data_IF_244385030772
#
_entry.id   IF_244385030772
#
_cell.length_a   1.000
_cell.length_b   1.000
_cell.length_c   1.000
_cell.angle_alpha   90.00
_cell.angle_beta   90.00
_cell.angle_gamma   90.00
#
_symmetry.space_group_name_H-M   'P 1'
#
loop_
_entity.id
_entity.type
_entity.pdbx_description
1 polymer ?
#
# COMPACT_ATOMS: atom_id res chain seq x y z
N UNK A 1 31.47 7.15 60.33
CA UNK A 1 31.16 6.34 59.08
C UNK A 1 30.31 5.86 58.33
N UNK A 2 29.33 5.78 58.63
CA UNK A 2 28.25 5.86 58.15
C UNK A 2 27.17 7.03 57.42
N UNK A 3 27.85 8.42 58.08
CA UNK A 3 27.41 9.22 56.81
C UNK A 3 28.67 9.95 55.72
N UNK A 4 29.38 8.97 56.04
CA UNK A 4 30.72 9.52 54.82
C UNK A 4 30.27 8.18 53.26
N UNK A 5 29.76 6.96 53.84
CA UNK A 5 29.50 5.97 53.43
C UNK A 5 28.10 6.31 51.96
N UNK A 6 27.24 7.32 52.89
CA UNK A 6 25.85 7.58 51.91
C UNK A 6 26.38 9.13 51.12
N UNK A 7 27.35 9.71 51.57
CA UNK A 7 27.81 11.13 50.65
C UNK A 7 28.24 10.66 49.28
N UNK A 8 29.16 9.39 49.61
CA UNK A 8 30.07 8.82 48.20
C UNK A 8 29.31 7.89 47.56
N UNK A 9 28.00 7.14 48.07
CA UNK A 9 26.81 6.80 47.32
C UNK A 9 26.15 7.42 46.78
N UNK A 10 26.12 8.90 46.91
CA UNK A 10 25.28 10.40 46.16
C UNK A 10 26.67 10.65 45.24
N UNK A 11 27.61 10.65 45.68
CA UNK A 11 28.18 11.02 44.30
C UNK A 11 28.72 10.64 43.53
N UNK A 12 28.56 9.22 43.32
CA UNK A 12 28.93 7.95 42.05
C UNK A 12 27.26 8.02 41.66
N UNK A 13 26.44 8.40 41.95
CA UNK A 13 25.25 8.20 41.52
C UNK A 13 24.75 9.69 40.40
N UNK A 14 25.17 10.35 40.98
CA UNK A 14 25.15 12.10 40.40
C UNK A 14 26.34 11.96 39.34
N UNK A 15 27.38 11.49 39.05
CA UNK A 15 28.31 11.21 38.14
C UNK A 15 27.90 10.21 37.26
N UNK A 16 27.14 9.12 37.28
CA UNK A 16 26.37 8.76 36.23
C UNK A 16 25.28 9.51 34.98
N UNK A 17 24.72 10.48 35.98
CA UNK A 17 23.93 11.72 35.21
C UNK A 17 24.51 12.49 33.98
N UNK A 18 26.24 12.55 34.45
CA UNK A 18 26.53 13.10 33.48
C UNK A 18 27.82 12.75 32.32
N UNK A 19 27.63 11.46 32.75
CA UNK A 19 28.32 10.69 31.85
C UNK A 19 27.71 10.18 30.36
N UNK A 20 28.42 10.78 28.82
CA UNK A 20 27.74 10.53 27.38
C UNK A 20 27.23 8.99 27.64
N UNK A 21 25.85 8.68 27.47
CA UNK A 21 25.28 7.28 26.65
C UNK A 21 26.04 6.90 26.03
N UNK A 22 26.68 5.02 26.20
CA UNK A 22 26.85 4.69 25.31
C UNK A 22 26.84 4.35 23.69
N UNK A 23 25.49 4.71 23.40
CA UNK A 23 24.93 4.60 22.44
C UNK A 23 25.29 5.46 21.44
N UNK A 24 25.92 7.11 21.77
CA UNK A 24 26.24 7.99 20.88
C UNK A 24 27.30 7.59 20.18
N UNK A 25 28.44 6.88 20.47
CA UNK A 25 29.29 6.44 19.95
C UNK A 25 29.14 5.22 18.89
N UNK A 26 29.45 4.94 17.53
CA UNK A 26 29.37 4.15 16.94
C UNK A 26 29.46 2.41 17.60
N UNK A 27 30.64 2.17 18.18
CA UNK A 27 30.87 1.03 18.96
C UNK A 27 29.86 0.94 20.29
N UNK A 28 29.51 2.02 20.53
CA UNK A 28 28.79 1.60 21.68
C UNK A 28 27.30 1.49 21.38
N UNK A 29 26.91 2.24 20.17
CA UNK A 29 25.38 1.79 19.63
C UNK A 29 25.09 0.39 18.94
N UNK A 30 26.28 0.14 18.49
CA UNK A 30 26.00 -1.65 18.33
C UNK A 30 26.30 -2.70 19.13
N UNK A 31 26.84 -2.12 20.60
CA UNK A 31 26.62 -2.87 21.42
C UNK A 31 25.35 -2.93 22.08
N UNK A 32 24.61 -1.48 22.00
CA UNK A 32 23.46 -1.61 22.56
C UNK A 32 22.20 -1.78 21.74
N UNK A 33 22.28 -1.50 20.67
CA UNK A 33 21.93 -1.86 19.35
C UNK A 33 22.21 -3.29 18.59
N UNK A 34 22.75 -4.34 18.77
CA UNK A 34 23.38 -4.97 17.77
C UNK A 34 22.79 -5.46 16.67
N UNK A 35 23.20 -5.26 15.47
CA UNK A 35 22.68 -5.50 14.27
C UNK A 35 21.89 -6.72 14.03
N UNK A 36 22.02 -8.12 14.50
CA UNK A 36 21.10 -8.93 14.64
C UNK A 36 20.17 -8.89 15.03
N UNK A 37 19.87 -8.16 15.74
CA UNK A 37 18.11 -7.89 16.81
C UNK A 37 17.99 -6.75 16.32
N UNK A 38 18.27 -5.28 15.73
CA UNK A 38 18.12 -3.98 15.52
C UNK A 38 18.17 -3.83 14.30
N UNK A 39 17.66 -2.39 13.58
CA UNK A 39 17.95 -1.50 12.96
C UNK A 39 17.98 -0.63 13.41
N UNK A 40 19.14 0.33 13.52
CA UNK A 40 19.85 1.38 14.47
C UNK A 40 19.93 2.55 13.70
N UNK A 41 19.33 4.20 13.95
CA UNK A 41 19.96 5.34 13.43
C UNK A 41 20.69 6.39 14.62
N UNK A 42 21.78 6.75 14.64
CA UNK A 42 21.58 8.03 15.32
C UNK A 42 21.24 9.23 14.74
N UNK A 43 21.01 10.10 15.39
CA UNK A 43 20.44 11.49 14.85
C UNK A 43 20.99 12.75 16.23
N UNK A 44 21.53 13.57 15.99
CA UNK A 44 22.02 14.96 16.36
C UNK A 44 21.77 16.14 15.08
N UNK A 45 21.16 17.10 16.75
CA UNK A 45 21.00 18.49 15.91
C UNK A 45 20.97 19.30 17.58
N UNK A 46 21.18 20.69 16.82
CA UNK A 46 20.74 21.50 18.07
C UNK A 46 19.66 21.44 18.58
N UNK A 47 18.19 20.97 18.54
CA UNK A 47 17.12 20.90 19.50
C UNK A 47 16.49 19.73 19.15
N UNK A 48 15.80 18.90 19.88
CA UNK A 48 15.37 17.67 20.57
C UNK A 48 14.72 16.68 19.27
N UNK A 49 13.78 17.56 18.82
CA UNK A 49 12.79 17.15 17.80
C UNK A 49 13.45 17.09 15.93
N UNK A 50 14.70 17.98 16.15
CA UNK A 50 15.04 17.68 14.57
C UNK A 50 16.28 16.33 14.91
N UNK A 51 16.84 16.33 16.35
CA UNK A 51 18.08 14.91 16.39
C UNK A 51 16.72 14.08 16.12
N UNK A 52 15.55 13.62 16.59
CA UNK A 52 14.40 12.94 16.75
C UNK A 52 14.34 12.33 15.04
N UNK A 53 14.24 13.40 14.38
CA UNK A 53 13.55 13.18 12.86
C UNK A 53 14.98 13.00 11.96
N UNK A 54 16.39 13.34 12.62
CA UNK A 54 17.49 12.85 11.51
C UNK A 54 17.93 11.72 11.79
N UNK A 55 17.40 10.92 13.56
CA UNK A 55 17.17 9.54 13.51
C UNK A 55 16.63 8.87 12.73
N UNK A 56 15.21 9.09 12.78
CA UNK A 56 14.17 8.65 11.89
C UNK A 56 14.40 8.48 10.47
N UNK A 57 14.92 9.95 9.78
CA UNK A 57 15.68 9.37 8.14
C UNK A 57 16.54 8.60 8.27
N UNK A 58 18.04 8.18 9.51
CA UNK A 58 18.78 7.49 8.98
C UNK A 58 18.35 6.24 9.30
N UNK A 59 17.09 5.57 9.96
CA UNK A 59 16.03 4.59 9.36
C UNK A 59 16.21 4.41 8.55
N UNK A 60 14.64 5.30 7.59
CA UNK A 60 14.50 5.42 6.30
C UNK A 60 15.54 5.46 5.32
N UNK A 61 16.27 5.82 5.40
CA UNK A 61 17.74 5.84 4.40
C UNK A 61 17.86 4.15 4.29
N UNK A 62 18.14 3.58 5.48
CA UNK A 62 18.68 2.41 5.77
C UNK A 62 18.14 1.39 4.87
N UNK A 63 16.78 1.81 5.36
CA UNK A 63 15.77 0.63 5.07
C UNK A 63 15.45 0.79 3.24
N UNK A 64 15.61 1.73 2.51
CA UNK A 64 15.49 2.15 1.21
C UNK A 64 16.52 1.65 0.65
N UNK A 65 17.81 1.79 0.96
CA UNK A 65 19.15 1.45 0.36
C UNK A 65 18.95 -0.01 0.25
N UNK A 66 18.70 -1.05 1.35
CA UNK A 66 18.51 -2.31 1.32
C UNK A 66 17.45 -2.69 0.70
N UNK A 67 16.20 -2.51 0.77
CA UNK A 67 14.85 -2.62 0.01
C UNK A 67 15.38 -2.27 -1.78
N UNK A 68 15.94 -1.34 -2.20
CA UNK A 68 16.15 -0.69 -3.46
C UNK A 68 17.16 -1.98 -4.03
N UNK A 69 18.32 -2.37 -3.35
CA UNK A 69 19.21 -3.50 -3.72
C UNK A 69 18.18 -4.63 -3.65
N UNK A 70 17.38 -5.26 -3.16
CA UNK A 70 16.81 -6.43 -3.29
C UNK A 70 15.73 -6.63 -4.73
N UNK A 71 15.11 -5.00 -4.63
CA UNK A 71 14.26 -4.44 -5.46
C UNK A 71 14.91 -4.79 -6.77
N UNK A 72 15.64 -4.03 -7.40
CA UNK A 72 17.37 -4.23 -8.09
C UNK A 72 17.01 -5.64 -8.83
N UNK A 73 17.84 -6.27 -7.60
CA UNK A 73 17.95 -7.86 -7.85
C UNK A 73 17.56 -8.33 -8.39
N UNK A 74 15.71 -8.25 -8.26
CA UNK A 74 14.14 -9.12 -8.59
C UNK A 74 14.57 -8.76 -10.22
N UNK A 75 13.89 -7.17 -10.26
CA UNK A 75 13.99 -6.73 -11.63
C UNK A 75 14.77 -6.82 -12.79
N UNK A 76 16.21 -7.22 -12.26
CA UNK A 76 17.44 -7.83 -13.14
C UNK A 76 17.03 -9.40 -13.46
N UNK A 77 16.87 -10.14 -12.58
CA UNK A 77 16.39 -11.42 -12.81
C UNK A 77 15.15 -11.49 -13.79
N UNK A 78 13.97 -10.37 -13.98
CA UNK A 78 12.73 -10.34 -14.51
C UNK A 78 13.16 -9.77 -15.54
N UNK A 79 13.66 -8.76 -16.43
CA UNK A 79 14.57 -8.41 -17.15
C UNK A 79 15.11 -9.33 -18.29
N UNK A 80 15.74 -10.17 -17.73
CA UNK A 80 16.33 -11.30 -18.49
C UNK A 80 15.17 -12.45 -19.06
N UNK A 81 14.21 -12.05 -18.24
CA UNK A 81 12.77 -13.02 -18.41
C UNK A 81 12.16 -12.55 -19.90
N UNK A 82 12.85 -11.42 -19.97
CA UNK A 82 12.08 -10.09 -21.47
C UNK A 82 10.90 -9.57 -20.86
N UNK A 83 10.55 -8.74 -19.54
CA UNK A 83 10.02 -8.22 -18.53
C UNK A 83 10.65 -6.48 -18.42
N UNK A 84 10.41 -6.18 -19.34
CA UNK A 84 10.70 -4.17 -19.34
C UNK A 84 9.99 -3.82 -18.28
N UNK A 85 10.97 -2.96 -16.90
CA UNK A 85 9.93 -2.29 -15.71
C UNK A 85 10.36 -0.98 -15.32
N UNK A 86 9.49 0.18 -15.24
CA UNK A 86 9.65 1.42 -15.39
C UNK A 86 10.15 1.90 -13.98
N UNK A 87 11.64 2.84 -14.02
CA UNK A 87 12.24 3.42 -13.02
C UNK A 87 11.23 3.88 -11.87
N UNK A 88 9.94 4.92 -12.17
CA UNK A 88 8.80 4.96 -11.38
C UNK A 88 8.66 4.30 -10.39
N UNK A 89 8.13 2.97 -10.95
CA UNK A 89 7.60 2.02 -9.89
C UNK A 89 8.31 1.33 -8.73
N UNK A 90 9.84 1.51 -8.98
CA UNK A 90 10.68 1.45 -8.11
C UNK A 90 10.60 2.69 -7.37
N UNK A 91 10.24 3.48 -7.17
CA UNK A 91 10.48 4.69 -6.47
C UNK A 91 9.37 4.50 -6.19
N UNK A 92 8.09 4.42 -5.98
CA UNK A 92 6.76 3.76 -5.85
C UNK A 92 7.10 3.16 -4.83
N UNK A 93 7.25 1.68 -4.46
CA UNK A 93 7.71 0.68 -3.78
C UNK A 93 8.56 1.07 -2.43
N UNK A 94 9.59 1.73 -2.82
CA UNK A 94 10.31 2.58 -1.95
C UNK A 94 9.89 3.13 -0.71
N UNK A 95 8.87 4.39 -1.38
CA UNK A 95 8.44 5.19 -0.92
C UNK A 95 7.04 4.38 0.16
N UNK A 96 6.53 3.60 -0.04
CA UNK A 96 5.33 2.67 0.86
C UNK A 96 6.28 2.28 2.11
N UNK A 97 7.20 1.95 1.85
CA UNK A 97 8.26 1.10 3.25
C UNK A 97 8.83 1.86 4.04
N UNK A 98 8.80 3.53 3.35
CA UNK A 98 9.47 4.86 4.53
C UNK A 98 8.83 4.89 5.26
N UNK A 99 7.49 4.80 5.37
CA UNK A 99 6.53 5.35 6.36
C UNK A 99 6.42 4.38 8.05
N UNK A 100 7.17 5.47 8.58
CA UNK A 100 7.53 5.28 10.06
C UNK A 100 6.74 4.03 10.83
N UNK A 101 5.18 4.81 10.48
CA UNK A 101 4.11 4.23 11.58
C UNK A 101 4.24 2.56 11.28
N UNK A 102 4.73 2.15 10.46
CA UNK A 102 4.12 0.76 10.06
C UNK A 102 5.03 -0.27 10.94
N UNK A 103 6.72 -0.17 11.34
CA UNK A 103 7.29 -0.79 11.66
C UNK A 103 7.90 -0.56 13.16
N UNK A 104 7.14 -0.22 14.17
CA UNK A 104 7.08 0.11 15.06
C UNK A 104 8.88 0.55 15.63
N UNK A 105 9.06 2.09 15.17
CA UNK A 105 9.55 2.60 15.49
C UNK A 105 10.05 3.03 17.02
N UNK A 106 11.15 3.35 17.28
CA UNK A 106 10.96 3.66 18.78
C UNK A 106 12.26 4.46 19.10
N UNK A 107 12.81 5.29 19.82
CA UNK A 107 13.50 6.19 20.13
C UNK A 107 13.99 6.38 21.71
N UNK A 108 15.19 6.17 21.84
CA UNK A 108 16.00 6.66 22.88
C UNK A 108 15.42 8.22 23.62
N UNK A 109 15.97 7.99 25.03
CA UNK A 109 16.12 9.62 25.55
C UNK A 109 16.77 10.36 24.61
N UNK A 110 16.06 10.83 25.25
CA UNK A 110 17.42 12.57 24.15
C UNK A 110 18.40 12.87 24.76
N UNK A 111 19.81 12.84 24.87
CA UNK A 111 20.25 13.52 25.38
C UNK A 111 21.18 14.34 24.78
N UNK A 112 21.55 15.16 25.80
CA UNK A 112 22.23 16.69 25.57
C UNK A 112 23.67 17.05 25.90
N UNK A 113 24.67 17.35 25.26
CA UNK A 113 26.21 17.28 25.39
C UNK A 113 26.14 18.76 25.63
N UNK A 114 26.68 18.84 26.70
CA UNK A 114 26.71 20.16 27.75
C UNK A 114 27.70 21.27 26.43
N UNK A 115 28.86 20.49 26.38
CA UNK A 115 30.15 21.46 25.37
C UNK A 115 29.81 22.08 24.59
N UNK A 116 29.07 20.84 23.34
CA UNK A 116 28.42 21.60 21.97
C UNK A 116 27.18 21.84 22.03
N UNK A 117 26.24 21.65 23.31
CA UNK A 117 24.58 22.13 23.06
C UNK A 117 23.98 21.08 22.11
N UNK A 118 24.47 20.24 21.39
CA UNK A 118 23.96 19.04 20.54
C UNK A 118 23.16 18.06 21.00
N UNK A 119 21.85 18.03 20.92
CA UNK A 119 20.98 16.75 21.57
C UNK A 119 21.51 15.77 20.35
N UNK A 120 21.24 14.82 20.85
CA UNK A 120 21.57 13.37 20.88
C UNK A 120 20.56 12.32 20.93
N UNK A 121 20.02 11.26 19.80
CA UNK A 121 18.73 10.47 19.97
C UNK A 121 19.10 9.37 18.90
N UNK A 122 19.30 8.32 19.46
CA UNK A 122 18.84 6.86 18.51
C UNK A 122 17.34 6.79 18.43
N UNK A 123 17.05 6.38 17.01
CA UNK A 123 15.73 5.44 16.67
C UNK A 123 15.92 4.29 16.25
N UNK A 124 15.36 2.94 16.58
CA UNK A 124 15.67 2.00 16.64
C UNK A 124 14.47 1.28 16.44
N UNK A 125 14.62 0.02 15.53
CA UNK A 125 13.49 -1.01 15.20
C UNK A 125 14.00 -2.16 15.55
N UNK A 126 13.15 -2.98 16.43
CA UNK A 126 12.88 -4.07 17.14
C UNK A 126 13.09 -5.44 16.10
N UNK A 127 13.83 -5.82 15.47
CA UNK A 127 13.82 -7.05 13.80
C UNK A 127 12.55 -8.00 14.66
N UNK A 128 12.46 -8.25 15.75
CA UNK A 128 11.26 -9.27 15.98
C UNK A 128 9.75 -8.96 16.43
N UNK A 129 9.90 -7.54 16.85
CA UNK A 129 8.69 -6.81 16.70
C UNK A 129 7.94 -6.33 15.55
N UNK A 130 8.52 -6.23 14.88
CA UNK A 130 8.77 -5.58 13.14
C UNK A 130 7.81 -6.75 12.93
N UNK A 131 9.02 -7.40 12.60
CA UNK A 131 8.17 -9.34 12.13
C UNK A 131 7.24 -9.59 11.97
N UNK A 132 6.84 -9.83 13.44
CA UNK A 132 5.11 -9.63 14.10
C UNK A 132 3.99 -8.77 13.20
N UNK A 133 4.54 -7.55 13.00
CA UNK A 133 3.67 -6.91 12.51
C UNK A 133 3.61 -7.38 10.82
N UNK A 134 4.50 -6.97 10.39
CA UNK A 134 4.87 -7.57 8.90
C UNK A 134 4.63 -8.62 8.21
N UNK A 135 4.92 -10.46 9.28
CA UNK A 135 4.24 -11.18 9.29
C UNK A 135 2.48 -11.42 9.17
N UNK A 136 2.39 -10.69 10.18
CA UNK A 136 0.52 -10.94 10.22
C UNK A 136 -0.07 -9.91 8.74
N UNK A 137 0.81 -8.91 8.53
CA UNK A 137 0.02 -8.47 7.00
C UNK A 137 0.22 -9.44 5.33
N UNK A 138 1.56 -10.21 6.03
CA UNK A 138 1.85 -10.68 4.98
C UNK A 138 0.90 -12.33 4.58
N UNK A 139 0.67 -12.24 5.87
CA UNK A 139 -0.44 -13.96 6.12
C UNK A 139 -1.70 -13.26 5.52
N UNK A 140 -2.24 -11.95 6.06
CA UNK A 140 -3.51 -11.31 4.91
C UNK A 140 -3.28 -11.44 3.87
N UNK A 141 -2.46 -11.21 3.25
CA UNK A 141 -1.98 -10.97 1.70
C UNK A 141 -2.18 -12.78 1.13
N UNK A 142 -1.62 -13.41 1.91
CA UNK A 142 -1.55 -14.72 1.02
C UNK A 142 -3.14 -15.53 1.40
N UNK A 143 -3.74 -15.37 2.36
CA UNK A 143 -5.07 -15.86 2.95
C UNK A 143 -6.05 -15.20 1.68
N UNK A 144 -6.49 -14.20 1.00
CA UNK A 144 -6.69 -12.91 0.32
C UNK A 144 -6.39 -13.84 -1.40
N UNK A 145 -5.17 -13.75 -1.46
CA UNK A 145 -4.68 -14.22 -2.74
C UNK A 145 -4.84 -15.44 -3.11
N UNK A 146 -4.99 -16.43 -1.99
CA UNK A 146 -5.28 -18.31 -2.17
C UNK A 146 -6.39 -18.16 -2.33
N UNK A 147 -7.42 -16.95 -1.43
CA UNK A 147 -9.20 -17.77 -2.02
C UNK A 147 -9.43 -16.85 -3.39
N UNK A 148 -8.91 -15.62 -3.57
CA UNK A 148 -8.82 -15.37 -5.38
C UNK A 148 -8.93 -16.74 -6.27
N UNK A 149 -7.45 -17.00 -6.26
CA UNK A 149 -7.28 -18.18 -6.73
C UNK A 149 -7.86 -19.50 -7.12
N UNK A 150 -8.17 -19.97 -5.64
CA UNK A 150 -9.30 -20.99 -5.43
C UNK A 150 -10.46 -20.80 -6.15
N UNK A 151 -11.39 -19.56 -6.35
CA UNK A 151 -12.29 -19.28 -6.18
C UNK A 151 -12.27 -18.80 -7.70
N UNK A 152 -11.27 -18.80 -8.54
CA UNK A 152 -11.40 -18.53 -9.86
C UNK A 152 -11.07 -19.89 -10.77
N UNK A 153 -10.53 -20.88 -9.88
CA UNK A 153 -10.84 -22.70 -10.28
C UNK A 153 -12.32 -22.62 -10.38
N UNK A 154 -12.86 -22.72 -9.18
CA UNK A 154 -13.96 -23.15 -9.40
C UNK A 154 -15.27 -22.20 -10.04
N UNK A 155 -14.67 -21.06 -10.42
CA UNK A 155 -15.49 -20.08 -11.18
C UNK A 155 -15.53 -20.34 -13.00
N UNK A 156 -17.01 -21.07 -13.55
CA UNK A 156 -17.29 -21.44 -14.54
C UNK A 156 -16.96 -20.40 -15.87
N UNK A 157 -17.29 -19.19 -15.10
CA UNK A 157 -17.21 -17.78 -16.18
C UNK A 157 -15.99 -17.66 -16.11
N UNK A 158 -15.65 -16.66 -17.69
CA UNK A 158 -14.42 -16.33 -17.91
C UNK A 158 -14.22 -15.18 -17.27
N UNK A 159 -15.54 -14.01 -17.20
CA UNK A 159 -15.60 -12.97 -16.36
C UNK A 159 -15.08 -13.30 -15.14
N UNK A 160 -15.33 -13.62 -14.57
CA UNK A 160 -15.33 -14.18 -13.07
C UNK A 160 -13.98 -14.57 -12.37
N UNK A 161 -13.18 -15.64 -13.42
CA UNK A 161 -12.14 -15.91 -13.51
C UNK A 161 -10.99 -14.82 -13.62
N UNK A 162 -11.07 -13.97 -14.65
CA UNK A 162 -10.35 -12.64 -14.76
C UNK A 162 -10.33 -11.84 -13.97
N UNK A 163 -11.31 -11.29 -13.04
CA UNK A 163 -11.71 -10.25 -12.22
C UNK A 163 -10.76 -10.99 -11.25
N UNK A 164 -10.82 -12.35 -10.13
CA UNK A 164 -10.14 -12.26 -9.72
C UNK A 164 -8.87 -12.49 -9.97
N UNK A 165 -8.58 -12.68 -11.43
CA UNK A 165 -7.07 -13.01 -11.34
C UNK A 165 -6.47 -11.57 -11.47
N UNK A 166 -7.15 -10.73 -11.87
CA UNK A 166 -6.87 -9.19 -11.69
C UNK A 166 -6.59 -8.75 -10.86
N UNK A 167 -7.65 -9.38 -9.58
CA UNK A 167 -8.10 -8.61 -8.15
C UNK A 167 -6.65 -9.69 -6.86
N UNK A 168 -6.21 -10.85 -7.59
CA UNK A 168 -5.08 -11.27 -6.98
C UNK A 168 -3.71 -10.84 -7.80
N UNK A 169 -3.24 -10.15 -8.67
CA UNK A 169 -2.10 -9.33 -9.12
C UNK A 169 -2.05 -8.05 -8.43
N UNK A 170 -3.77 -7.59 -8.46
CA UNK A 170 -3.45 -5.63 -7.83
C UNK A 170 -2.40 -6.20 -6.24
N UNK A 171 -2.29 -7.24 -5.43
CA UNK A 171 -1.66 -7.25 -4.21
C UNK A 171 -0.07 -7.18 -4.47
N UNK A 172 0.65 -7.69 -5.77
CA UNK A 172 1.83 -7.64 -6.08
C UNK A 172 2.78 -6.50 -5.51
N UNK A 173 2.15 -5.10 -5.28
CA UNK A 173 3.13 -3.91 -4.92
C UNK A 173 2.89 -4.28 -3.79
N UNK A 174 1.66 -4.40 -3.26
CA UNK A 174 2.09 -4.11 -1.56
C UNK A 174 2.48 -5.64 -1.35
N UNK A 175 2.59 -6.62 -1.48
CA UNK A 175 3.14 -8.09 -1.04
C UNK A 175 4.70 -7.55 -1.15
N UNK A 176 5.18 -7.10 -2.40
CA UNK A 176 6.74 -6.88 -2.54
C UNK A 176 7.03 -6.00 -1.45
N UNK A 177 6.65 -4.72 -0.91
CA UNK A 177 6.81 -3.94 -0.30
C UNK A 177 7.01 -4.24 1.13
N UNK A 178 5.99 -5.11 1.64
CA UNK A 178 6.01 -6.09 2.49
C UNK A 178 7.15 -7.00 2.69
N UNK A 179 7.42 -7.97 1.82
CA UNK A 179 7.67 -8.99 1.76
C UNK A 179 9.68 -8.07 1.46
N UNK A 180 10.10 -7.33 1.00
CA UNK A 180 11.14 -7.09 0.85
C UNK A 180 11.96 -6.36 2.14
N UNK A 181 10.81 -6.17 3.13
CA UNK A 181 10.81 -5.44 4.53
C UNK A 181 10.79 -6.60 5.72
N UNK A 182 10.63 -7.31 5.18
CA UNK A 182 10.60 -8.62 5.77
C UNK A 182 11.53 -9.45 5.41
N UNK A 183 12.36 -9.72 4.61
CA UNK A 183 13.53 -10.38 4.18
C UNK A 183 14.41 -9.57 5.08
N UNK A 184 14.68 -8.44 5.48
CA UNK A 184 15.96 -7.37 6.08
C UNK A 184 15.28 -7.66 6.80
N UNK A 185 14.08 -8.15 8.10
CA UNK A 185 13.97 -8.11 9.73
C UNK A 185 13.66 -9.54 9.99
N UNK A 186 13.50 -10.71 9.02
CA UNK A 186 13.44 -11.84 9.29
C UNK A 186 13.52 -12.60 7.96
N UNK A 187 15.00 -12.98 7.37
CA UNK A 187 15.52 -13.70 6.22
C UNK A 187 14.37 -15.45 5.85
N UNK A 188 14.75 -15.65 7.26
CA UNK A 188 14.03 -17.21 7.67
C UNK A 188 12.66 -17.46 7.34
N UNK A 189 11.57 -16.52 7.85
CA UNK A 189 10.21 -16.35 8.13
C UNK A 189 9.62 -16.16 6.92
N UNK A 190 10.34 -15.40 5.76
CA UNK A 190 9.95 -14.91 4.27
C UNK A 190 9.46 -16.50 3.61
N UNK A 191 10.40 -17.55 3.90
CA UNK A 191 9.88 -18.77 3.49
C UNK A 191 8.54 -19.22 3.31
N UNK A 192 8.19 -18.96 4.13
CA UNK A 192 6.60 -19.11 4.49
C UNK A 192 5.42 -18.36 3.48
N UNK A 193 5.99 -17.28 2.18
CA UNK A 193 5.31 -16.70 1.48
C UNK A 193 6.10 -16.54 0.13
N UNK A 194 6.73 -17.87 0.07
CA UNK A 194 7.01 -18.32 -1.72
C UNK A 194 5.72 -18.18 -2.31
N UNK A 195 5.00 -19.61 -1.71
CA UNK A 195 3.69 -19.46 -2.53
C UNK A 195 2.94 -18.54 -2.57
N UNK A 196 2.45 -17.64 -1.72
CA UNK A 196 2.02 -16.20 -2.24
C UNK A 196 2.12 -15.64 -2.90
N UNK A 197 3.83 -15.56 -3.62
CA UNK A 197 4.67 -15.19 -4.60
C UNK A 197 4.17 -15.81 -6.32
N UNK A 198 4.39 -16.95 -5.76
CA UNK A 198 3.69 -17.96 -6.70
C UNK A 198 2.20 -17.52 -7.45
N UNK A 199 1.54 -17.77 -6.39
CA UNK A 199 0.19 -17.35 -6.49
C UNK A 199 -0.07 -16.09 -7.50
N UNK A 200 0.64 -14.79 -7.21
CA UNK A 200 0.92 -13.34 -7.73
C UNK A 200 1.22 -14.04 -9.10
N UNK A 201 1.77 -14.36 -9.34
CA UNK A 201 2.45 -14.79 -10.83
C UNK A 201 1.58 -15.79 -11.34
N UNK A 202 1.43 -16.37 -10.89
CA UNK A 202 0.46 -17.32 -11.95
C UNK A 202 -0.87 -16.69 -12.10
N UNK A 203 -1.81 -15.83 -11.36
CA UNK A 203 -2.48 -14.66 -11.68
C UNK A 203 -2.05 -13.91 -12.86
N UNK A 204 -0.71 -13.18 -13.14
CA UNK A 204 -0.37 -12.42 -13.91
C UNK A 204 -0.26 -13.12 -15.26
N UNK A 205 0.01 -14.00 -15.14
CA UNK A 205 0.40 -15.08 -16.39
C UNK A 205 -1.11 -15.20 -16.82
N UNK A 206 -2.04 -15.70 -16.16
CA UNK A 206 -3.61 -16.26 -16.80
C UNK A 206 -3.63 -15.05 -17.37
N UNK A 207 -3.83 -13.61 -17.03
CA UNK A 207 -4.07 -12.42 -17.25
C UNK A 207 -3.55 -11.91 -18.73
N UNK A 208 -2.38 -12.24 -18.74
CA UNK A 208 -1.45 -12.25 -20.15
C UNK A 208 -1.92 -13.03 -21.15
N UNK A 209 -2.52 -14.50 -20.59
CA UNK A 209 -2.36 -15.01 -21.48
C UNK A 209 -4.14 -15.10 -22.18
N UNK A 210 -4.77 -14.01 -21.83
CA UNK A 210 -6.37 -13.95 -21.67
C UNK A 210 -6.67 -12.84 -22.21
N UNK A 211 -5.81 -12.06 -22.19
CA UNK A 211 -5.86 -10.28 -22.89
C UNK A 211 -6.58 -10.18 -23.79
N UNK A 212 -6.48 -11.18 -24.82
CA UNK A 212 -6.86 -11.03 -25.99
C UNK A 212 -8.15 -11.27 -26.27
N UNK A 213 -8.82 -12.23 -25.12
CA UNK A 213 -9.89 -12.97 -25.38
C UNK A 213 -10.95 -12.77 -24.50
N UNK A 214 -10.40 -11.83 -23.38
CA UNK A 214 -10.76 -11.28 -21.89
C UNK A 214 -11.54 -10.37 -22.26
N UNK A 215 -12.32 -9.28 -23.37
CA UNK A 215 -12.85 -8.23 -23.73
C UNK A 215 -14.24 -7.81 -23.84
N UNK A 216 -14.19 -6.60 -23.23
CA UNK A 216 -15.30 -5.83 -21.99
C UNK A 216 -15.75 -4.67 -23.08
N UNK A 217 -17.01 -4.88 -24.14
CA UNK A 217 -17.73 -3.79 -24.93
C UNK A 217 -18.77 -2.88 -23.64
N UNK A 218 -18.05 -1.80 -23.27
CA UNK A 218 -18.71 -1.00 -22.08
C UNK A 218 -19.32 0.11 -23.26
N UNK A 219 -20.96 0.04 -22.51
CA UNK A 219 -21.88 1.20 -23.29
C UNK A 219 -21.93 1.63 -22.68
N UNK A 220 -22.13 3.27 -22.12
CA UNK A 220 -22.40 4.13 -20.93
C UNK A 220 -23.29 5.06 -21.39
N UNK A 221 -24.51 5.18 -20.43
CA UNK A 221 -25.70 6.17 -20.86
C UNK A 221 -25.57 7.29 -19.92
N UNK A 222 -26.02 8.51 -20.05
CA UNK A 222 -26.08 9.65 -19.79
C UNK A 222 -24.53 10.21 -18.93
N UNK A 223 -23.93 9.84 -19.67
CA UNK A 223 -22.36 10.03 -19.10
C UNK A 223 -22.03 11.66 -19.73
N UNK A 224 -21.70 12.23 -18.56
CA UNK A 224 -21.13 13.49 -18.93
C UNK A 224 -20.28 13.79 -19.17
N UNK A 225 -19.63 14.04 -20.46
CA UNK A 225 -17.77 14.35 -20.67
C UNK A 225 -16.94 12.64 -20.75
N UNK A 226 -17.46 11.79 -20.75
CA UNK A 226 -17.29 10.60 -20.63
C UNK A 226 -16.37 10.50 -19.39
N UNK A 227 -17.02 10.51 -18.40
CA UNK A 227 -16.26 10.49 -16.83
C UNK A 227 -16.49 9.23 -16.61
N UNK A 228 -17.44 8.32 -16.77
CA UNK A 228 -17.91 7.27 -16.16
C UNK A 228 -17.33 5.81 -16.95
N UNK A 229 -17.33 6.64 -18.15
CA UNK A 229 -16.64 5.57 -19.23
C UNK A 229 -14.98 5.88 -18.70
N UNK A 230 -13.92 6.55 -18.23
CA UNK A 230 -12.80 6.69 -18.26
C UNK A 230 -12.98 5.56 -17.15
N UNK A 231 -13.39 6.43 -15.80
CA UNK A 231 -13.51 5.17 -14.53
C UNK A 231 -13.89 4.36 -14.63
N UNK A 232 -14.83 3.59 -15.25
CA UNK A 232 -15.25 1.98 -15.70
C UNK A 232 -13.92 1.04 -16.65
N UNK A 233 -13.38 2.10 -17.52
CA UNK A 233 -12.36 1.27 -18.64
C UNK A 233 -11.22 1.28 -18.10
N UNK A 234 -10.59 1.91 -16.78
CA UNK A 234 -9.65 2.10 -15.81
C UNK A 234 -9.94 0.32 -15.07
N UNK A 235 -10.95 0.82 -15.09
CA UNK A 235 -11.53 -0.08 -13.45
C UNK A 235 -11.47 -1.48 -14.11
N UNK A 236 -11.82 -2.29 -15.25
CA UNK A 236 -11.73 -3.17 -16.24
C UNK A 236 -10.49 -3.42 -16.57
N UNK A 237 -9.54 -2.23 -17.04
CA UNK A 237 -8.20 -3.11 -17.73
C UNK A 237 -7.52 -3.28 -16.66
N UNK A 238 -7.50 -2.31 -15.05
CA UNK A 238 -6.92 -2.78 -13.72
C UNK A 238 -6.88 -4.20 -13.49
N UNK A 239 -8.25 -4.94 -14.33
CA UNK A 239 -8.74 -5.95 -13.47
C UNK A 239 -8.62 -7.16 -14.70
N UNK A 240 -7.65 -7.03 -15.35
CA UNK A 240 -7.38 -8.06 -16.44
C UNK A 240 -7.98 -7.87 -18.05
N UNK A 241 -9.14 -6.95 -18.08
CA UNK A 241 -10.03 -7.07 -19.26
C UNK A 241 -9.63 -5.98 -20.28
N UNK A 242 -9.39 -6.03 -21.47
CA UNK A 242 -9.49 -5.25 -22.00
C UNK A 242 -10.81 -4.69 -23.07
N UNK A 243 -10.82 -3.25 -22.77
CA UNK A 243 -11.90 -2.62 -23.02
C UNK A 243 -11.83 -2.09 -24.58
N UNK A 244 -13.17 -1.90 -25.26
CA UNK A 244 -13.24 -2.07 -26.42
C UNK A 244 -14.80 -1.01 -26.65
N UNK A 245 -15.12 -0.27 -27.85
CA UNK A 245 -16.11 0.47 -27.85
C UNK A 245 -16.96 -0.44 -29.50
N UNK A 246 -16.41 -1.44 -30.13
CA UNK A 246 -16.99 -2.43 -30.75
C UNK A 246 -17.85 -3.26 -30.78
N UNK A 247 -16.38 -4.58 -30.13
CA UNK A 247 -17.28 -5.42 -29.93
C UNK A 247 -16.36 -6.07 -28.91
N UNK A 248 -16.72 -6.96 -28.11
CA UNK A 248 -16.68 -7.59 -26.65
C UNK A 248 -17.03 -9.43 -26.20
N UNK A 249 -16.41 -10.02 -26.12
CA UNK A 249 -17.35 -10.75 -25.18
C UNK A 249 -18.07 -10.81 -24.47
N UNK A 250 -18.03 -10.10 -23.56
CA UNK A 250 -19.22 -9.55 -22.11
C UNK A 250 -19.24 -8.08 -22.72
N UNK A 251 -20.72 -7.83 -22.26
CA UNK A 251 -21.36 -6.44 -22.69
C UNK A 251 -21.78 -5.47 -21.24
N UNK A 252 -20.85 -4.95 -20.93
CA UNK A 252 -21.23 -3.92 -19.73
C UNK A 252 -22.19 -2.78 -20.46
N UNK A 253 -23.55 -2.75 -19.88
CA UNK A 253 -24.08 -1.32 -19.94
C UNK A 253 -24.10 -0.72 -18.76
N UNK A 254 -23.74 0.63 -18.54
CA UNK A 254 -23.65 1.53 -17.49
C UNK A 254 -25.05 2.39 -17.55
N UNK A 255 -25.80 2.62 -16.91
CA UNK A 255 -26.60 3.72 -16.91
C UNK A 255 -26.26 5.08 -15.06
N UNK A 256 -25.95 5.89 -15.93
CA UNK A 256 -25.85 6.95 -14.83
C UNK A 256 -27.13 7.63 -14.54
N UNK A 257 -27.50 7.98 -13.33
CA UNK A 257 -28.48 8.66 -13.10
C UNK A 257 -27.94 9.72 -11.64
N UNK A 258 -28.63 11.02 -12.22
CA UNK A 258 -28.54 12.37 -11.49
C UNK A 258 -29.59 13.34 -11.29
N UNK A 259 -29.97 12.75 -10.20
CA UNK A 259 -31.60 13.00 -9.80
C UNK A 259 -31.07 14.98 -9.28
N UNK A 260 -31.70 15.80 -9.70
CA UNK A 260 -31.19 17.63 -9.11
C UNK A 260 -32.34 17.70 -8.40
N UNK A 261 -32.74 18.02 -7.25
CA UNK A 261 -33.54 19.03 -6.81
C UNK A 261 -33.00 20.17 -6.29
N UNK A 262 -34.26 21.55 -6.32
CA UNK A 262 -33.74 22.88 -5.71
C UNK A 262 -34.34 22.86 -4.42
N UNK A 263 -33.53 23.14 -3.59
CA UNK A 263 -33.80 23.20 -2.05
C UNK A 263 -33.26 24.88 -1.16
N UNK A 264 -33.98 25.30 -1.22
CA UNK A 264 -34.63 27.15 -1.03
C UNK A 264 -33.05 27.57 -1.92
N UNK A 265 -31.89 28.13 -1.73
CA UNK A 265 -30.53 28.92 -2.11
C UNK A 265 -29.95 27.68 -2.58
N UNK A 266 -30.28 26.58 -2.49
CA UNK A 266 -29.24 25.19 -3.14
C UNK A 266 -29.53 24.33 -4.09
N UNK A 267 -29.09 23.56 -4.67
CA UNK A 267 -29.29 22.16 -5.33
C UNK A 267 -28.52 21.23 -4.52
N UNK A 268 -29.75 20.26 -4.86
CA UNK A 268 -29.14 18.55 -3.72
C UNK A 268 -29.47 17.72 -5.00
N UNK A 269 -28.33 16.93 -5.48
CA UNK A 269 -28.02 15.63 -6.39
C UNK A 269 -28.11 14.75 -5.80
N UNK A 270 -28.66 13.49 -6.01
CA UNK A 270 -28.42 12.03 -5.69
C UNK A 270 -28.27 11.47 -7.18
N UNK A 271 -26.41 10.94 -7.10
CA UNK A 271 -25.92 10.24 -7.77
C UNK A 271 -25.97 8.85 -7.85
N UNK A 272 -26.82 8.54 -8.77
CA UNK A 272 -26.79 6.99 -8.97
C UNK A 272 -25.82 6.01 -10.56
N UNK A 273 -25.54 5.12 -10.09
CA UNK A 273 -24.89 4.18 -11.24
C UNK A 273 -25.10 2.77 -11.16
N UNK A 274 -25.72 2.17 -11.76
CA UNK A 274 -26.41 0.91 -12.54
C UNK A 274 -25.54 -0.19 -13.75
N UNK A 275 -24.67 -0.91 -12.85
CA UNK A 275 -24.04 -1.88 -14.18
C UNK A 275 -24.62 -3.24 -14.45
N UNK A 276 -25.26 -3.32 -15.56
CA UNK A 276 -25.00 -4.94 -15.98
C UNK A 276 -24.19 -5.65 -16.83
N UNK A 277 -23.24 -6.97 -16.69
CA UNK A 277 -22.47 -7.76 -17.76
C UNK A 277 -23.51 -8.40 -17.88
N UNK A 278 -23.36 -8.78 -19.45
CA UNK A 278 -24.26 -9.81 -20.12
C UNK A 278 -23.23 -10.31 -20.77
N UNK A 279 -23.18 -12.04 -20.98
CA UNK A 279 -22.89 -12.46 -22.48
C UNK A 279 -23.06 -11.74 -23.83
N UNK A 280 -22.75 -12.50 -24.83
CA UNK A 280 -22.75 -12.14 -26.57
C UNK A 280 -24.72 -12.67 -26.51
N UNK A 281 -25.15 -13.55 -26.17
CA UNK A 281 -26.29 -14.21 -26.23
C UNK A 281 -27.39 -13.76 -24.78
N UNK A 282 -26.94 -12.12 -24.27
CA UNK A 282 -27.72 -11.34 -23.46
C UNK A 282 -28.21 -11.83 -22.32
N UNK A 283 -27.33 -13.07 -21.70
CA UNK A 283 -27.57 -14.02 -20.69
C UNK A 283 -26.35 -12.64 -19.56
N UNK A 284 -27.30 -12.36 -18.16
CA UNK A 284 -26.30 -11.71 -17.57
C UNK A 284 -25.84 -12.34 -16.58
N UNK A 285 -24.42 -11.69 -16.03
CA UNK A 285 -23.22 -12.78 -15.92
C UNK A 285 -23.34 -12.05 -14.58
N UNK A 286 -23.46 -10.67 -14.19
CA UNK A 286 -23.22 -9.55 -13.42
C UNK A 286 -23.88 -8.52 -13.00
N UNK A 287 -24.22 -8.22 -12.01
CA UNK A 287 -25.03 -6.80 -11.91
C UNK A 287 -24.20 -5.70 -10.62
N UNK A 288 -24.08 -4.40 -11.05
CA UNK A 288 -23.80 -3.82 -9.42
C UNK A 288 -24.71 -2.30 -9.62
N UNK A 289 -25.23 -2.27 -8.44
CA UNK A 289 -25.90 -0.55 -7.89
C UNK A 289 -25.45 -0.30 -7.14
N UNK A 290 -25.18 1.30 -7.08
CA UNK A 290 -24.97 2.23 -6.06
C UNK A 290 -25.92 3.52 -6.13
N UNK A 291 -25.48 4.09 -5.20
CA UNK A 291 -26.33 5.73 -5.04
C UNK A 291 -25.18 6.07 -4.42
N UNK A 292 -24.36 6.89 -4.69
CA UNK A 292 -23.21 7.50 -4.42
C UNK A 292 -23.72 9.13 -2.83
N UNK A 293 -23.01 9.26 -2.04
CA UNK A 293 -23.36 10.07 -1.60
C UNK A 293 -23.98 11.59 -2.39
N UNK A 294 -25.02 12.29 -1.56
CA UNK A 294 -25.76 13.28 -2.00
C UNK A 294 -24.77 14.53 -2.44
N UNK A 295 -24.68 14.80 -3.58
CA UNK A 295 -24.22 16.40 -3.48
C UNK A 295 -24.88 17.68 -3.49
N UNK A 296 -24.24 18.44 -2.77
CA UNK A 296 -25.04 20.03 -2.35
C UNK A 296 -23.88 21.70 -2.95
N UNK A 297 -24.96 21.82 -4.08
CA UNK A 297 -23.95 23.36 -4.72
C UNK A 297 -25.00 24.33 -4.39
N UNK A 298 -24.59 25.42 -4.65
CA UNK A 298 -25.48 27.13 -5.26
C UNK A 298 -25.39 27.24 -6.38
N UNK A 299 -24.97 25.99 -7.51
CA UNK A 299 -25.30 26.36 -9.00
C UNK A 299 -25.69 24.76 -9.38
N UNK A 300 -26.65 24.58 -10.32
CA UNK A 300 -27.07 23.62 -10.57
C UNK A 300 -25.81 22.17 -11.17
N UNK A 301 -25.19 23.65 -12.18
CA UNK A 301 -24.41 22.51 -13.25
C UNK A 301 -22.76 22.33 -12.53
N UNK A 302 -22.49 22.96 -11.41
CA UNK A 302 -21.57 22.35 -10.41
C UNK A 302 -21.81 21.47 -9.83
N UNK A 303 -23.59 21.59 -9.28
CA UNK A 303 -23.63 20.46 -8.50
C UNK A 303 -23.58 19.07 -9.56
N UNK A 304 -24.33 19.16 -10.68
CA UNK A 304 -23.79 17.87 -11.55
C UNK A 304 -22.82 17.23 -11.67
N UNK A 305 -21.71 18.06 -12.22
CA UNK A 305 -19.91 17.98 -12.12
C UNK A 305 -19.85 17.36 -10.66
N UNK A 306 -19.68 17.47 -9.53
CA UNK A 306 -19.68 17.48 -8.52
C UNK A 306 -20.15 15.82 -8.48
N UNK A 307 -21.72 15.55 -8.81
CA UNK A 307 -22.02 14.31 -9.00
C UNK A 307 -21.44 13.14 -9.06
N UNK A 308 -20.73 13.47 -10.42
CA UNK A 308 -19.83 12.49 -11.35
C UNK A 308 -18.61 12.05 -11.00
N UNK A 309 -17.70 13.38 -10.53
CA UNK A 309 -16.73 12.77 -9.38
C UNK A 309 -17.04 12.01 -8.34
N UNK A 310 -18.36 12.69 -7.68
CA UNK A 310 -18.25 11.39 -6.57
C UNK A 310 -18.80 10.11 -6.94
N UNK A 311 -19.54 9.61 -8.47
CA UNK A 311 -19.52 8.39 -9.01
C UNK A 311 -18.47 7.77 -9.55
N UNK A 312 -17.10 8.97 -10.11
CA UNK A 312 -15.92 7.92 -10.47
C UNK A 312 -15.00 7.26 -9.58
N UNK A 313 -15.35 7.97 -7.88
CA UNK A 313 -14.54 7.25 -7.02
C UNK A 313 -14.85 6.26 -6.78
N UNK A 314 -16.12 6.03 -6.71
CA UNK A 314 -17.15 4.52 -6.76
C UNK A 314 -16.93 3.27 -7.71
N UNK A 315 -16.72 3.73 -8.89
CA UNK A 315 -15.69 3.10 -9.60
C UNK A 315 -14.71 2.37 -9.56
N UNK A 316 -13.95 3.11 -8.47
CA UNK A 316 -12.33 2.27 -8.16
C UNK A 316 -13.01 0.98 -7.56
N UNK A 317 -13.92 0.71 -6.44
CA UNK A 317 -14.39 -0.75 -5.96
C UNK A 317 -15.97 -0.72 -6.63
N UNK A 318 -15.66 -2.01 -7.50
CA UNK A 318 -17.23 -2.75 -7.69
C UNK A 318 -17.53 -3.80 -6.96
N UNK A 319 -18.32 -3.91 -6.01
CA UNK A 319 -18.73 -5.09 -5.47
C UNK A 319 -20.39 -5.72 -6.31
N UNK A 320 -19.86 -6.65 -7.05
CA UNK A 320 -20.04 -7.27 -8.25
C UNK A 320 -21.44 -8.45 -7.35
N UNK A 321 -22.49 -8.18 -7.68
CA UNK A 321 -23.46 -9.20 -7.69
C UNK A 321 -23.52 -10.18 -8.53
N UNK A 322 -23.51 -11.90 -8.51
CA UNK A 322 -23.49 -12.55 -9.44
C UNK A 322 -25.20 -13.11 -9.83
#
# INVERSE_FOLDING_TARGET
MKKISLIISFLFIAVRLFAAPSWVTDQGRRKVFPEAEYISALGSAFNQESAKNKAAAGISEYIKTEVSSSTKSRYSASEKAGKVTEESELEEEVSLISNSDLYALEYTEVWKEEDSGRFYCVAFIEKSSAWKIVNQRLQKINMEVSGLLEGAEEDRSGFWKTLRYGQAAAFERDFYSLYDFANLVNKSGVVNFVSCEQNIQTAKNALLQNKDTERVLLKVQNDKNGIIYRALASYFEANGFTVSSERGKYICNALVTVEVREDKSSFVAHPGLTLTVTDVFGTQIASYNTTAKKTVGFNKDSTIEKSYRTLENSCEIIDWIK
#
